data_IF_329365832822
#
_entry.id   IF_329365832822
#
_cell.length_a   1.000
_cell.length_b   1.000
_cell.length_c   1.000
_cell.angle_alpha   90.00
_cell.angle_beta   90.00
_cell.angle_gamma   90.00
#
_symmetry.space_group_name_H-M   'P 1'
#
loop_
_entity.id
_entity.type
_entity.pdbx_description
1 polymer ?
#
# COMPACT_ATOMS: atom_id res chain seq x y z
N UNK A 1 -36.27 75.35 108.19
CA UNK A 1 -35.53 75.25 106.65
C UNK A 1 -34.98 74.31 106.08
N UNK A 2 -34.60 74.17 104.78
CA UNK A 2 -35.03 74.19 103.25
C UNK A 2 -35.46 72.71 102.58
N UNK A 3 -35.88 73.42 100.92
CA UNK A 3 -36.47 72.39 100.50
C UNK A 3 -36.01 72.16 99.30
N UNK A 4 -36.06 71.02 98.65
CA UNK A 4 -36.07 70.54 97.62
C UNK A 4 -34.93 70.44 96.91
N UNK A 5 -34.79 69.86 95.57
CA UNK A 5 -35.86 69.08 94.23
C UNK A 5 -34.76 67.73 93.83
N UNK A 6 -35.70 67.02 93.16
CA UNK A 6 -35.21 65.56 92.38
C UNK A 6 -34.48 65.51 91.14
N UNK A 7 -33.93 64.47 90.64
CA UNK A 7 -34.58 63.46 90.14
C UNK A 7 -33.82 62.06 89.84
N UNK A 8 -33.95 60.90 89.61
CA UNK A 8 -35.24 59.62 89.09
C UNK A 8 -35.00 59.46 87.65
N UNK A 9 -35.01 58.01 87.16
CA UNK A 9 -35.13 57.05 88.33
C UNK A 9 -34.39 55.83 87.69
N UNK A 10 -33.91 54.62 88.39
CA UNK A 10 -35.17 53.45 88.42
C UNK A 10 -35.58 52.46 87.01
N UNK A 11 -35.23 51.42 87.40
CA UNK A 11 -34.91 50.46 88.41
C UNK A 11 -34.96 48.86 87.08
N UNK A 12 -34.76 47.86 87.79
CA UNK A 12 -35.37 46.05 87.55
C UNK A 12 -33.72 45.29 87.27
N UNK A 13 -33.20 44.80 87.62
CA UNK A 13 -33.36 43.90 88.94
C UNK A 13 -34.14 42.09 87.95
N UNK A 14 -33.44 41.27 88.33
CA UNK A 14 -32.33 40.38 88.91
C UNK A 14 -32.94 39.42 89.44
N UNK A 15 -31.76 37.85 89.22
CA UNK A 15 -31.93 36.70 90.25
C UNK A 15 -33.29 35.79 90.00
N UNK A 16 -33.05 34.69 90.53
CA UNK A 16 -32.69 33.35 91.00
C UNK A 16 -33.49 32.24 90.79
N UNK A 17 -33.36 30.94 91.79
CA UNK A 17 -32.00 29.71 92.01
C UNK A 17 -32.12 28.67 91.91
N UNK A 18 -30.78 27.46 92.21
CA UNK A 18 -30.77 26.45 92.77
C UNK A 18 -31.15 25.14 92.62
N UNK A 19 -30.45 24.19 92.50
CA UNK A 19 -30.49 22.44 92.58
C UNK A 19 -31.12 21.60 92.89
N UNK A 20 -30.89 20.35 92.02
CA UNK A 20 -31.18 18.95 92.76
C UNK A 20 -31.83 17.86 93.69
N UNK A 21 -32.19 16.76 92.78
CA UNK A 21 -32.36 16.00 93.47
C UNK A 21 -32.77 14.30 93.18
N UNK A 22 -32.14 13.26 93.29
CA UNK A 22 -32.45 11.93 93.42
C UNK A 22 -33.81 10.94 92.85
N UNK A 23 -34.04 9.95 92.40
CA UNK A 23 -34.58 8.56 92.33
C UNK A 23 -35.48 7.78 92.31
N UNK A 24 -35.85 6.69 91.69
CA UNK A 24 -37.14 5.73 91.77
C UNK A 24 -36.72 4.84 90.82
N UNK A 25 -37.85 3.30 90.70
CA UNK A 25 -37.43 2.09 90.19
C UNK A 25 -38.82 1.49 90.46
N UNK A 26 -38.91 0.05 89.18
CA UNK A 26 -40.01 -0.73 89.33
C UNK A 26 -41.43 -0.18 89.03
N UNK A 27 -42.57 -1.55 88.86
CA UNK A 27 -42.44 -2.40 88.21
C UNK A 27 -44.20 -2.89 87.56
N UNK A 28 -44.16 -3.42 86.39
CA UNK A 28 -45.94 -4.24 86.54
C UNK A 28 -45.26 -5.39 85.24
N UNK A 29 -46.42 -6.21 85.17
CA UNK A 29 -46.26 -7.11 84.02
C UNK A 29 -47.32 -7.67 83.23
N UNK A 30 -47.43 -8.48 82.21
CA UNK A 30 -48.75 -9.56 81.91
C UNK A 30 -48.29 -9.82 80.42
N UNK A 31 -48.83 -11.27 79.73
CA UNK A 31 -48.81 -12.33 80.06
C UNK A 31 -49.16 -13.77 79.07
N UNK A 32 -48.05 -14.35 79.17
CA UNK A 32 -48.47 -15.53 78.79
C UNK A 32 -48.41 -15.71 76.89
N UNK A 33 -47.15 -16.68 76.41
CA UNK A 33 -47.21 -18.11 75.64
C UNK A 33 -47.87 -17.98 74.19
N UNK A 34 -47.81 -18.08 73.13
CA UNK A 34 -47.61 -19.34 72.19
C UNK A 34 -46.65 -19.58 71.76
N UNK A 35 -46.56 -21.00 70.74
CA UNK A 35 -44.81 -21.59 70.33
C UNK A 35 -45.08 -21.25 68.82
N UNK A 36 -44.08 -20.73 68.75
CA UNK A 36 -42.93 -21.30 67.74
C UNK A 36 -43.31 -21.09 65.96
N UNK A 37 -42.74 -20.18 65.82
CA UNK A 37 -42.53 -19.97 64.16
C UNK A 37 -40.70 -19.63 64.09
N UNK A 38 -40.28 -20.51 64.88
CA UNK A 38 -38.71 -20.33 64.60
C UNK A 38 -38.24 -20.96 62.63
N UNK A 39 -39.09 -20.26 61.68
CA UNK A 39 -39.15 -20.52 60.33
C UNK A 39 -37.72 -19.10 60.05
N UNK A 40 -36.89 -19.36 60.05
CA UNK A 40 -35.92 -18.32 58.63
C UNK A 40 -35.80 -16.95 59.07
N UNK A 41 -34.61 -16.35 59.42
CA UNK A 41 -34.63 -15.16 59.25
C UNK A 41 -33.71 -15.39 57.60
N UNK A 42 -33.08 -16.71 57.05
CA UNK A 42 -32.44 -17.45 56.35
C UNK A 42 -33.68 -17.02 54.65
N UNK A 43 -35.42 -17.20 55.18
CA UNK A 43 -36.20 -16.90 54.03
C UNK A 43 -36.45 -15.93 53.71
N UNK A 44 -36.06 -15.01 54.34
CA UNK A 44 -36.03 -13.36 53.82
C UNK A 44 -34.85 -13.13 53.11
N UNK A 45 -33.62 -14.33 52.89
CA UNK A 45 -33.07 -14.07 52.25
C UNK A 45 -32.97 -15.00 51.23
N UNK A 46 -34.33 -14.90 50.77
CA UNK A 46 -34.53 -15.52 49.42
C UNK A 46 -33.43 -14.62 48.67
N UNK A 47 -32.70 -15.19 48.90
CA UNK A 47 -31.43 -14.15 47.73
C UNK A 47 -32.03 -14.51 46.07
N UNK A 48 -32.49 -14.11 45.02
CA UNK A 48 -32.37 -14.46 44.08
C UNK A 48 -31.32 -14.92 43.56
N UNK A 49 -31.00 -16.55 43.29
CA UNK A 49 -29.68 -17.24 43.23
C UNK A 49 -29.60 -16.30 41.37
N UNK A 50 -28.89 -15.14 41.06
CA UNK A 50 -29.34 -15.15 39.63
C UNK A 50 -28.78 -16.21 38.98
N UNK A 51 -29.12 -16.69 38.25
CA UNK A 51 -28.78 -18.65 37.50
C UNK A 51 -28.02 -18.45 36.41
N UNK A 52 -26.20 -18.60 37.72
CA UNK A 52 -25.66 -18.24 36.39
C UNK A 52 -25.10 -19.55 35.56
N UNK A 53 -24.82 -18.87 33.97
CA UNK A 53 -24.34 -19.91 33.27
C UNK A 53 -23.49 -19.52 33.11
N UNK A 54 -22.80 -21.09 32.62
CA UNK A 54 -21.03 -20.84 32.31
C UNK A 54 -21.53 -20.92 30.48
N UNK A 55 -20.48 -20.16 30.41
CA UNK A 55 -20.30 -19.81 28.84
C UNK A 55 -18.79 -20.06 28.32
N UNK A 56 -18.31 -20.60 27.13
CA UNK A 56 -17.34 -20.43 26.48
C UNK A 56 -17.10 -19.67 25.67
N UNK A 57 -15.88 -18.45 25.88
CA UNK A 57 -15.28 -17.23 25.12
C UNK A 57 -14.40 -17.69 24.42
N UNK A 58 -14.23 -17.72 23.18
CA UNK A 58 -13.12 -17.57 22.22
C UNK A 58 -12.37 -16.45 21.75
N UNK A 59 -11.48 -15.66 21.87
CA UNK A 59 -10.56 -14.61 21.54
C UNK A 59 -9.29 -14.80 21.09
N UNK A 60 -8.70 -14.29 20.30
CA UNK A 60 -7.47 -14.24 19.63
C UNK A 60 -6.91 -15.51 19.66
N UNK A 61 -7.68 -16.42 19.51
CA UNK A 61 -7.35 -17.91 19.52
C UNK A 61 -7.56 -18.77 20.59
N UNK A 62 -7.75 -18.02 21.75
CA UNK A 62 -7.80 -18.46 23.29
C UNK A 62 -8.98 -19.09 22.96
N UNK A 63 -9.26 -20.06 24.19
CA UNK A 63 -10.86 -20.33 25.00
C UNK A 63 -10.67 -20.35 26.16
N UNK A 64 -11.54 -19.98 26.78
CA UNK A 64 -11.70 -19.35 28.43
C UNK A 64 -13.38 -20.04 28.50
N UNK A 65 -13.68 -20.45 29.86
CA UNK A 65 -15.08 -21.10 30.41
C UNK A 65 -15.10 -19.71 31.65
N UNK A 66 -16.22 -19.05 31.09
CA UNK A 66 -16.78 -18.15 32.36
C UNK A 66 -17.95 -18.22 33.01
N UNK A 67 -18.64 -18.13 33.95
CA UNK A 67 -19.54 -18.25 34.83
C UNK A 67 -20.42 -16.89 35.41
N UNK A 68 -21.47 -16.61 34.64
CA UNK A 68 -21.90 -15.11 34.49
C UNK A 68 -23.25 -15.32 35.11
N UNK A 69 -23.47 -13.95 35.66
CA UNK A 69 -25.48 -13.51 35.87
C UNK A 69 -25.25 -12.72 34.68
N UNK A 70 -24.96 -12.49 33.47
CA UNK A 70 -25.47 -11.45 32.92
C UNK A 70 -26.74 -12.12 32.11
N UNK A 71 -27.34 -11.39 31.16
CA UNK A 71 -28.32 -12.10 30.89
C UNK A 71 -27.99 -12.03 29.03
N UNK A 72 -26.73 -11.82 28.59
CA UNK A 72 -26.80 -10.93 27.00
C UNK A 72 -25.08 -11.01 26.44
N UNK A 73 -25.05 -11.33 25.60
CA UNK A 73 -23.60 -11.34 24.96
C UNK A 73 -22.73 -10.57 25.28
N UNK A 74 -23.14 -9.13 24.92
CA UNK A 74 -21.94 -7.92 25.13
C UNK A 74 -21.81 -7.50 26.57
N UNK A 75 -22.70 -7.60 27.54
CA UNK A 75 -22.55 -7.55 29.23
C UNK A 75 -21.89 -8.99 29.53
N UNK A 76 -22.02 -9.87 29.00
CA UNK A 76 -21.27 -11.03 29.49
C UNK A 76 -19.09 -10.37 29.27
N UNK A 77 -18.89 -10.25 27.74
CA UNK A 77 -17.98 -10.08 27.60
C UNK A 77 -17.04 -8.81 28.32
N UNK A 78 -17.89 -7.36 28.32
CA UNK A 78 -17.53 -6.59 29.58
C UNK A 78 -17.32 -7.72 30.78
N UNK A 79 -17.67 -7.80 31.21
CA UNK A 79 -17.81 -8.47 32.38
C UNK A 79 -16.84 -9.77 32.54
N UNK A 80 -15.92 -10.03 31.59
CA UNK A 80 -15.37 -11.16 31.31
C UNK A 80 -13.57 -10.24 31.15
N UNK A 81 -13.93 -8.64 30.91
CA UNK A 81 -12.63 -7.89 30.48
C UNK A 81 -12.18 -8.28 29.06
N UNK A 82 -13.73 -8.49 28.20
CA UNK A 82 -12.98 -8.90 26.71
C UNK A 82 -13.31 -7.43 26.22
N UNK A 83 -12.58 -6.60 26.08
CA UNK A 83 -13.07 -4.94 24.83
C UNK A 83 -13.18 -5.33 23.56
N UNK A 84 -14.41 -5.12 22.75
CA UNK A 84 -14.87 -5.22 21.44
C UNK A 84 -14.73 -3.88 20.81
N UNK A 85 -13.31 -3.90 19.71
CA UNK A 85 -13.51 -2.90 18.81
C UNK A 85 -14.56 -2.48 17.70
N UNK A 86 -14.70 -1.80 16.99
CA UNK A 86 -16.06 -0.73 16.31
C UNK A 86 -15.81 -1.86 15.32
N UNK A 87 -14.34 -2.45 14.66
CA UNK A 87 -14.52 -3.46 13.35
C UNK A 87 -14.63 -5.18 14.03
N UNK A 88 -14.79 -5.53 15.01
CA UNK A 88 -14.92 -6.60 15.60
C UNK A 88 -16.50 -7.68 15.63
N UNK A 89 -15.79 -8.97 14.92
CA UNK A 89 -16.78 -9.63 14.95
C UNK A 89 -17.42 -10.52 16.00
N UNK A 90 -18.42 -10.05 16.72
CA UNK A 90 -19.31 -11.14 17.61
C UNK A 90 -20.14 -11.71 17.25
N UNK A 91 -19.73 -13.35 17.47
CA UNK A 91 -21.10 -14.28 16.97
C UNK A 91 -21.33 -15.24 18.28
N UNK A 92 -22.77 -15.19 19.04
CA UNK A 92 -23.32 -14.74 19.18
C UNK A 92 -23.50 -13.05 19.13
N UNK A 93 -24.84 -12.34 18.32
CA UNK A 93 -24.29 -10.43 18.33
C UNK A 93 -24.58 -10.50 19.94
N UNK A 94 -24.15 -9.13 20.18
CA UNK A 94 -23.97 -8.83 21.36
C UNK A 94 -25.06 -8.48 21.82
N UNK A 95 -26.24 -8.74 21.24
CA UNK A 95 -27.97 -8.06 21.90
C UNK A 95 -28.45 -9.67 22.42
N UNK A 96 -27.77 -10.61 21.94
CA UNK A 96 -28.70 -12.10 21.60
C UNK A 96 -28.38 -12.76 23.37
N UNK A 97 -29.27 -13.03 23.89
CA UNK A 97 -29.23 -13.65 25.00
C UNK A 97 -28.51 -14.95 24.92
N UNK A 98 -28.03 -15.10 26.38
CA UNK A 98 -27.19 -16.65 26.66
C UNK A 98 -27.99 -18.12 27.77
N UNK A 99 -27.41 -18.64 26.77
CA UNK A 99 -27.76 -19.65 27.92
C UNK A 99 -26.42 -20.93 28.24
N UNK A 100 -26.66 -21.96 29.64
CA UNK A 100 -26.01 -22.35 29.53
C UNK A 100 -25.21 -23.18 28.70
N UNK A 101 -24.32 -23.39 28.44
CA UNK A 101 -23.10 -23.94 27.21
C UNK A 101 -22.70 -22.84 25.81
N UNK A 102 -23.40 -21.30 25.97
CA UNK A 102 -23.37 -20.38 24.97
C UNK A 102 -21.66 -20.40 24.24
N UNK A 103 -21.88 -20.56 23.44
CA UNK A 103 -20.06 -20.31 23.32
C UNK A 103 -20.15 -19.21 22.12
N UNK A 104 -19.33 -18.29 22.74
CA UNK A 104 -19.46 -17.06 22.39
C UNK A 104 -17.96 -16.79 21.64
N UNK A 105 -17.73 -16.34 20.27
CA UNK A 105 -16.65 -16.15 19.40
C UNK A 105 -16.31 -14.40 19.06
N UNK A 106 -15.34 -13.94 19.59
CA UNK A 106 -15.18 -12.07 19.41
C UNK A 106 -13.71 -12.99 18.54
N UNK A 107 -13.67 -12.19 16.94
CA UNK A 107 -12.67 -11.66 16.02
C UNK A 107 -12.19 -10.35 15.76
N UNK A 108 -10.88 -10.56 16.60
CA UNK A 108 -10.67 -8.72 16.48
C UNK A 108 -9.72 -8.32 15.53
N UNK A 109 -10.44 -7.00 14.60
CA UNK A 109 -10.19 -7.10 13.58
C UNK A 109 -9.66 -5.60 13.36
N UNK A 110 -8.82 -5.32 12.42
CA UNK A 110 -8.38 -4.14 12.33
C UNK A 110 -8.03 -4.01 11.11
N UNK A 111 -7.79 -2.74 10.69
CA UNK A 111 -6.89 -2.19 9.09
C UNK A 111 -5.14 -1.38 9.33
N UNK A 112 -4.59 -1.88 8.96
CA UNK A 112 -3.16 -1.02 9.23
C UNK A 112 -2.82 -0.89 7.88
N UNK A 113 -2.16 0.53 7.77
CA UNK A 113 -1.26 1.07 6.33
C UNK A 113 -0.22 0.34 6.41
N UNK A 114 0.45 -0.24 5.35
CA UNK A 114 1.61 -0.96 5.02
C UNK A 114 2.22 -0.10 3.59
N UNK A 115 3.40 -0.38 4.21
CA UNK A 115 4.07 0.77 3.03
C UNK A 115 5.29 0.03 2.80
N UNK A 116 5.66 -0.33 1.26
CA UNK A 116 6.49 -1.44 0.89
C UNK A 116 7.18 -0.43 -0.20
N UNK A 117 8.99 -0.72 -0.02
CA UNK A 117 9.81 0.26 -1.22
C UNK A 117 9.88 -0.66 -2.30
N UNK A 118 9.73 -0.34 -3.26
CA UNK A 118 9.69 -0.94 -4.79
C UNK A 118 10.79 -0.53 -5.87
N UNK A 119 11.81 -1.29 -6.57
CA UNK A 119 12.34 -1.12 -7.07
C UNK A 119 11.91 -0.37 -8.89
N UNK A 120 12.35 0.90 -9.68
CA UNK A 120 11.82 1.02 -10.46
C UNK A 120 12.81 0.97 -11.72
N UNK A 121 12.80 0.01 -12.49
CA UNK A 121 13.68 0.01 -13.62
C UNK A 121 13.88 1.22 -14.48
N UNK A 122 15.22 1.30 -15.41
CA UNK A 122 15.80 2.25 -15.94
C UNK A 122 15.51 2.18 -17.54
N UNK A 123 15.36 2.90 -18.44
CA UNK A 123 15.38 2.96 -19.78
C UNK A 123 16.80 2.65 -20.49
N UNK A 124 16.74 2.00 -21.49
CA UNK A 124 18.18 1.80 -22.42
C UNK A 124 18.16 3.05 -23.36
N UNK A 125 18.79 4.08 -23.46
CA UNK A 125 18.96 5.04 -24.81
C UNK A 125 20.22 5.08 -25.77
N UNK A 126 20.20 4.53 -27.17
CA UNK A 126 21.02 4.80 -27.63
C UNK A 126 21.39 6.01 -28.06
N UNK A 127 22.42 6.42 -28.49
CA UNK A 127 22.70 7.26 -29.15
C UNK A 127 23.98 7.35 -30.24
N UNK A 128 23.61 8.13 -31.10
CA UNK A 128 24.82 8.12 -32.29
C UNK A 128 25.82 8.88 -31.96
N UNK A 129 26.61 8.97 -32.18
CA UNK A 129 28.35 10.10 -32.04
C UNK A 129 29.67 9.89 -32.90
N UNK A 130 30.17 10.52 -33.49
CA UNK A 130 31.54 11.02 -34.19
C UNK A 130 32.22 10.40 -33.61
N UNK A 131 32.50 10.71 -32.35
CA UNK A 131 33.70 10.57 -31.44
C UNK A 131 33.63 8.96 -31.30
N UNK A 132 33.28 7.88 -31.79
CA UNK A 132 33.53 6.53 -31.61
C UNK A 132 33.70 5.77 -32.95
N UNK A 133 34.92 5.09 -33.18
CA UNK A 133 35.20 4.59 -34.60
C UNK A 133 33.86 4.08 -34.50
N UNK A 134 33.19 3.95 -36.31
CA UNK A 134 31.70 3.83 -36.06
C UNK A 134 31.51 2.49 -35.93
N UNK A 135 30.42 2.07 -35.65
CA UNK A 135 29.85 0.42 -35.31
C UNK A 135 30.92 0.27 -34.05
N UNK A 136 31.76 1.20 -33.19
CA UNK A 136 32.01 0.57 -31.85
C UNK A 136 30.46 1.07 -30.70
N UNK A 137 30.28 0.06 -30.19
CA UNK A 137 29.38 0.24 -29.03
C UNK A 137 30.35 0.82 -28.05
N UNK A 138 29.83 1.47 -27.08
CA UNK A 138 30.13 1.79 -25.60
C UNK A 138 29.01 2.03 -24.72
N UNK A 139 29.25 1.77 -23.07
CA UNK A 139 27.93 2.46 -22.15
C UNK A 139 28.92 3.94 -22.28
N UNK A 140 28.36 5.17 -22.13
CA UNK A 140 28.67 6.28 -21.91
C UNK A 140 27.74 7.09 -20.41
N UNK A 141 26.48 6.86 -20.37
CA UNK A 141 25.85 6.89 -18.76
C UNK A 141 25.23 5.83 -18.20
N UNK A 142 25.77 5.38 -16.92
CA UNK A 142 25.35 3.95 -16.74
C UNK A 142 23.69 4.34 -15.96
N UNK A 143 23.05 3.65 -16.07
CA UNK A 143 21.37 3.18 -15.92
C UNK A 143 21.40 3.05 -14.02
N UNK A 144 20.20 3.85 -13.71
CA UNK A 144 20.35 3.89 -12.17
C UNK A 144 18.88 3.66 -11.99
N UNK A 145 18.40 2.87 -11.24
CA UNK A 145 16.69 2.15 -10.98
C UNK A 145 16.77 3.07 -9.79
N UNK A 146 15.67 3.93 -9.93
CA UNK A 146 14.10 4.37 -9.28
C UNK A 146 13.90 3.85 -8.19
N UNK A 147 12.63 4.20 -7.69
CA UNK A 147 12.08 3.46 -6.26
C UNK A 147 11.06 4.47 -5.93
N UNK A 148 9.89 3.42 -5.70
CA UNK A 148 8.45 3.86 -5.21
C UNK A 148 8.57 3.10 -4.35
N UNK A 149 7.80 3.84 -3.09
CA UNK A 149 7.05 3.63 -2.10
C UNK A 149 5.30 2.89 -2.64
N UNK A 150 4.94 1.68 -2.47
CA UNK A 150 3.88 1.12 -2.51
C UNK A 150 2.65 1.17 -1.27
N UNK A 151 1.60 2.15 -1.13
CA UNK A 151 1.11 2.18 0.30
C UNK A 151 -0.61 1.05 -0.45
N UNK A 152 -0.46 0.29 1.09
CA UNK A 152 -1.26 -0.58 1.12
C UNK A 152 -2.39 -0.68 1.95
N UNK A 153 -3.92 -0.63 1.97
CA UNK A 153 -4.67 -1.26 3.04
C UNK A 153 -4.68 -2.58 3.75
N UNK A 154 -4.25 -3.14 4.79
CA UNK A 154 -4.06 -4.51 5.08
C UNK A 154 -5.43 -4.82 6.31
N UNK A 155 -6.21 -5.99 6.03
CA UNK A 155 -7.43 -6.13 6.84
C UNK A 155 -6.65 -7.52 7.75
N UNK A 156 -6.62 -7.19 8.67
CA UNK A 156 -5.82 -8.22 10.13
C UNK A 156 -7.18 -8.92 10.75
N UNK A 157 -7.55 -10.09 10.96
CA UNK A 157 -8.48 -11.22 11.49
C UNK A 157 -7.48 -11.87 12.79
N UNK A 158 -7.96 -11.31 13.89
CA UNK A 158 -7.07 -11.94 14.81
C UNK A 158 -5.04 -11.94 14.63
N UNK A 159 -4.76 -10.54 14.04
CA UNK A 159 -3.40 -10.72 14.01
C UNK A 159 -3.34 -11.06 12.38
N UNK A 160 -3.53 -11.99 12.01
CA UNK A 160 -3.72 -12.70 10.89
C UNK A 160 -4.45 -11.95 9.71
N UNK A 161 -2.86 -11.29 8.61
CA UNK A 161 -3.77 -10.63 7.46
C UNK A 161 -4.49 -11.57 6.57
N UNK A 162 -5.74 -10.92 6.31
CA UNK A 162 -7.01 -11.63 5.27
C UNK A 162 -7.04 -10.85 4.51
N UNK A 163 -6.52 -9.65 3.90
CA UNK A 163 -7.10 -8.70 3.05
C UNK A 163 -6.21 -8.07 2.51
N UNK A 164 -5.77 -7.39 1.82
CA UNK A 164 -4.53 -6.30 1.11
C UNK A 164 -4.81 -5.93 0.06
N UNK A 165 -5.25 -4.64 -0.02
CA UNK A 165 -5.85 -3.53 -1.01
C UNK A 165 -4.79 -2.66 -1.28
N UNK A 166 -4.75 -2.12 -2.33
CA UNK A 166 -3.76 -1.31 -3.43
C UNK A 166 -4.37 -0.09 -2.88
N UNK A 167 -3.94 1.40 -2.14
CA UNK A 167 -4.55 2.68 -2.06
C UNK A 167 -3.52 3.63 -2.90
N UNK A 168 -1.77 2.77 -2.80
CA UNK A 168 -1.55 4.36 -3.70
C UNK A 168 -0.35 3.89 -4.50
N UNK A 169 0.65 4.56 -4.98
CA UNK A 169 1.96 5.03 -5.43
C UNK A 169 2.37 5.72 -5.64
N UNK A 170 3.86 6.26 -5.20
CA UNK A 170 4.80 7.40 -4.71
C UNK A 170 6.05 6.80 -5.33
N UNK A 171 6.14 7.77 -6.08
CA UNK A 171 7.29 7.29 -6.89
C UNK A 171 8.83 8.47 -6.15
N UNK A 172 9.51 8.12 -4.78
CA UNK A 172 10.66 8.78 -4.11
C UNK A 172 11.37 8.91 -5.17
N UNK A 173 12.54 8.20 -6.07
CA UNK A 173 13.16 8.50 -6.91
C UNK A 173 12.93 8.23 -8.44
N UNK A 174 13.17 9.33 -9.01
CA UNK A 174 12.99 8.67 -10.78
C UNK A 174 13.87 8.01 -11.41
N UNK A 175 14.04 6.83 -12.15
CA UNK A 175 15.52 6.01 -13.01
C UNK A 175 16.41 6.96 -14.14
N UNK A 176 16.81 6.62 -13.64
CA UNK A 176 17.86 7.45 -14.92
C UNK A 176 18.40 6.43 -15.72
N UNK A 177 17.73 7.00 -17.19
CA UNK A 177 17.92 6.13 -18.32
C UNK A 177 19.67 5.61 -18.28
N UNK A 178 19.88 4.61 -18.98
CA UNK A 178 21.38 4.12 -19.33
C UNK A 178 21.51 4.86 -21.07
N UNK A 179 22.82 5.52 -21.14
CA UNK A 179 23.01 5.73 -22.67
C UNK A 179 24.28 4.65 -22.92
N UNK A 180 23.79 4.02 -23.70
CA UNK A 180 24.49 3.56 -25.00
C UNK A 180 25.26 4.59 -26.38
N UNK A 181 26.09 4.93 -26.01
CA UNK A 181 26.61 5.45 -27.53
C UNK A 181 27.49 4.72 -28.73
N UNK A 182 26.67 4.66 -29.73
CA UNK A 182 27.52 3.57 -30.48
C UNK A 182 28.09 5.27 -32.30
N UNK A 183 29.13 4.76 -32.58
CA UNK A 183 29.84 5.23 -33.13
C UNK A 183 28.82 4.90 -35.12
N UNK A 184 28.38 6.65 -35.37
CA UNK A 184 28.36 6.92 -36.10
C UNK A 184 29.78 7.56 -37.65
N UNK A 185 29.07 7.27 -38.84
CA UNK A 185 30.26 7.60 -39.40
C UNK A 185 30.33 8.87 -40.07
N UNK A 186 31.73 9.51 -39.43
CA UNK A 186 32.11 10.37 -39.91
C UNK A 186 32.99 9.64 -41.29
N UNK A 187 33.64 10.45 -42.30
CA UNK A 187 33.67 9.51 -43.73
C UNK A 187 35.45 8.71 -43.33
N UNK A 188 35.01 7.68 -44.12
CA UNK A 188 36.05 6.44 -44.12
C UNK A 188 37.01 6.60 -45.05
N UNK A 189 38.34 6.93 -44.91
CA UNK A 189 39.27 7.00 -45.88
C UNK A 189 38.99 5.45 -46.44
N UNK A 190 39.51 4.15 -47.43
CA UNK A 190 39.49 3.22 -48.01
C UNK A 190 40.17 2.30 -47.36
N UNK A 191 40.73 2.11 -46.22
CA UNK A 191 41.83 1.83 -45.37
C UNK A 191 41.19 1.22 -44.39
N UNK A 192 40.20 0.53 -43.93
CA UNK A 192 40.16 -0.03 -42.53
C UNK A 192 38.78 -1.08 -42.28
N UNK A 193 39.50 -2.43 -41.50
CA UNK A 193 38.66 -3.19 -41.35
C UNK A 193 37.22 -3.41 -41.04
N UNK A 194 36.25 -4.22 -41.53
CA UNK A 194 35.31 -4.64 -41.24
C UNK A 194 35.90 -5.93 -42.13
N UNK A 195 35.36 -7.48 -41.09
CA UNK A 195 35.09 -8.66 -41.51
C UNK A 195 33.85 -8.74 -42.02
N UNK A 196 33.34 -8.48 -43.23
CA UNK A 196 32.29 -8.79 -43.76
C UNK A 196 31.70 -10.28 -44.08
N UNK A 197 31.04 -11.12 -43.39
CA UNK A 197 30.75 -12.01 -43.15
C UNK A 197 29.82 -12.80 -44.78
N UNK A 198 28.80 -11.74 -45.07
CA UNK A 198 28.00 -11.90 -46.24
C UNK A 198 28.03 -10.18 -46.74
N UNK A 199 27.97 -10.15 -48.01
CA UNK A 199 27.18 -9.09 -48.81
C UNK A 199 26.16 -9.18 -49.16
N UNK A 200 25.22 -8.13 -49.99
CA UNK A 200 23.66 -8.41 -49.92
C UNK A 200 23.29 -7.00 -50.88
N UNK A 201 22.59 -7.01 -51.90
CA UNK A 201 22.07 -6.30 -52.52
C UNK A 201 20.39 -6.32 -51.94
N UNK A 202 20.19 -5.73 -51.56
CA UNK A 202 18.75 -5.22 -51.10
C UNK A 202 17.74 -4.16 -51.61
N UNK A 203 16.90 -3.79 -51.86
CA UNK A 203 16.14 -2.53 -52.00
C UNK A 203 16.04 -2.39 -50.46
N UNK A 204 16.53 -0.81 -50.76
CA UNK A 204 16.22 0.28 -49.48
C UNK A 204 15.00 0.92 -49.49
N UNK A 205 14.47 0.90 -48.66
CA UNK A 205 13.00 2.36 -48.62
C UNK A 205 13.75 3.03 -47.56
N UNK A 206 12.73 4.03 -47.24
CA UNK A 206 13.44 4.80 -45.58
C UNK A 206 12.49 5.71 -45.10
N UNK A 207 12.56 5.37 -43.87
CA UNK A 207 11.24 5.57 -42.87
C UNK A 207 12.62 6.79 -41.99
N UNK A 208 11.29 7.56 -41.08
CA UNK A 208 11.73 8.57 -40.06
C UNK A 208 10.88 8.03 -38.83
N UNK A 209 11.58 8.57 -37.80
CA UNK A 209 10.45 7.62 -36.44
C UNK A 209 9.00 8.24 -36.02
N UNK A 210 8.82 9.88 -36.53
CA UNK A 210 7.74 10.69 -36.49
C UNK A 210 5.95 9.84 -36.60
N UNK A 211 4.94 10.40 -35.77
CA UNK A 211 3.89 9.63 -36.10
C UNK A 211 3.59 9.95 -37.13
N UNK A 212 3.96 10.76 -38.33
CA UNK A 212 3.47 11.03 -39.94
C UNK A 212 3.82 9.52 -40.49
N UNK A 213 5.18 9.29 -40.20
CA UNK A 213 6.08 8.68 -41.03
C UNK A 213 5.58 6.86 -40.25
N UNK A 214 5.71 6.59 -39.10
CA UNK A 214 5.26 5.37 -38.21
C UNK A 214 3.64 5.43 -37.99
N UNK A 215 3.03 6.40 -38.42
CA UNK A 215 1.13 6.36 -37.88
C UNK A 215 1.50 6.83 -36.29
N UNK A 216 0.06 7.31 -36.29
CA UNK A 216 -0.60 7.90 -34.95
C UNK A 216 -0.04 7.70 -33.34
N UNK A 217 -0.02 6.18 -33.39
CA UNK A 217 0.42 5.37 -32.34
C UNK A 217 1.70 4.78 -32.45
N UNK A 218 2.46 5.12 -32.99
CA UNK A 218 4.09 4.89 -32.82
C UNK A 218 4.93 5.53 -31.83
N UNK A 219 4.99 4.49 -30.87
CA UNK A 219 5.83 4.92 -29.50
C UNK A 219 7.57 4.83 -29.43
N UNK A 220 7.71 5.11 -30.74
CA UNK A 220 9.02 5.41 -30.98
C UNK A 220 10.06 4.18 -30.63
N UNK A 221 9.62 2.78 -30.23
CA UNK A 221 10.44 1.76 -30.37
C UNK A 221 9.97 0.89 -31.31
N UNK A 222 11.20 0.05 -31.88
CA UNK A 222 11.13 -1.06 -32.95
C UNK A 222 11.06 -2.25 -31.98
N UNK A 223 10.65 -3.21 -32.99
CA UNK A 223 10.51 -4.68 -32.31
C UNK A 223 11.55 -5.11 -31.42
N UNK A 224 12.81 -4.56 -31.43
CA UNK A 224 13.88 -5.19 -30.31
C UNK A 224 14.12 -4.47 -29.81
N UNK A 225 13.26 -3.34 -29.17
CA UNK A 225 12.88 -2.67 -28.04
C UNK A 225 13.77 -1.26 -28.14
N UNK A 226 14.59 -1.26 -29.27
CA UNK A 226 15.60 0.15 -29.94
C UNK A 226 14.25 1.33 -29.74
N UNK A 227 15.12 2.85 -29.72
CA UNK A 227 14.12 3.78 -30.41
C UNK A 227 14.49 3.63 -31.77
N UNK A 228 13.27 3.92 -32.38
CA UNK A 228 13.37 3.99 -34.12
C UNK A 228 14.30 5.52 -34.60
N UNK A 229 14.80 5.44 -35.76
CA UNK A 229 15.38 6.31 -36.17
C UNK A 229 16.82 6.08 -36.41
N UNK A 230 17.72 6.96 -37.29
CA UNK A 230 18.97 6.45 -37.94
C UNK A 230 19.66 5.84 -37.16
N UNK A 231 20.17 5.04 -38.04
CA UNK A 231 21.42 3.77 -38.25
C UNK A 231 20.31 2.46 -37.14
N UNK A 232 19.35 2.81 -37.18
CA UNK A 232 18.04 1.45 -36.64
C UNK A 232 17.51 0.94 -37.64
N UNK A 233 17.57 -0.08 -38.71
CA UNK A 233 16.86 -0.67 -39.36
C UNK A 233 15.73 -1.29 -39.60
N UNK A 234 14.58 -1.82 -40.18
CA UNK A 234 13.80 -2.44 -40.55
C UNK A 234 14.06 -3.93 -41.47
N UNK A 235 14.10 -5.16 -41.63
CA UNK A 235 14.88 -6.00 -42.00
C UNK A 235 13.81 -6.88 -41.87
N UNK A 236 13.70 -8.44 -43.11
CA UNK A 236 12.97 -9.56 -42.46
C UNK A 236 14.18 -10.72 -41.23
N UNK A 237 13.60 -11.17 -40.62
CA UNK A 237 14.90 -11.45 -39.91
C UNK A 237 15.45 -13.01 -40.33
N UNK A 238 14.77 -13.92 -41.17
CA UNK A 238 14.49 -15.16 -42.04
C UNK A 238 16.14 -14.44 -43.15
N UNK A 239 16.41 -13.18 -43.17
CA UNK A 239 17.54 -13.19 -44.20
C UNK A 239 18.71 -12.08 -43.23
N UNK A 240 17.95 -11.29 -42.46
CA UNK A 240 19.25 -11.27 -41.59
C UNK A 240 18.65 -11.01 -39.87
N UNK A 241 19.00 -11.45 -38.98
CA UNK A 241 18.58 -11.65 -37.50
C UNK A 241 18.76 -9.99 -37.06
N UNK A 242 17.18 -10.46 -36.48
CA UNK A 242 17.59 -9.04 -35.49
C UNK A 242 18.76 -9.40 -34.57
N UNK A 243 19.35 -7.97 -34.16
CA UNK A 243 20.84 -7.62 -33.81
C UNK A 243 21.67 -7.56 -34.31
N UNK A 244 22.06 -8.34 -35.55
CA UNK A 244 22.89 -8.21 -36.77
C UNK A 244 23.16 -6.58 -36.58
N UNK A 245 24.78 -6.77 -36.96
CA UNK A 245 25.93 -5.55 -37.07
C UNK A 245 25.49 -5.21 -38.64
N UNK A 246 25.37 -4.16 -39.65
CA UNK A 246 25.51 -3.79 -40.97
C UNK A 246 26.12 -2.68 -40.86
N UNK A 247 26.92 -2.42 -42.19
CA UNK A 247 26.91 -1.60 -42.78
C UNK A 247 26.55 -1.74 -44.59
N UNK A 248 25.31 -0.15 -44.78
CA UNK A 248 25.26 -0.03 -45.58
C UNK A 248 25.55 0.75 -46.66
N UNK A 249 26.12 0.63 -47.75
CA UNK A 249 26.34 1.83 -48.72
C UNK A 249 25.34 2.84 -48.64
N UNK A 250 26.26 4.07 -49.65
CA UNK A 250 25.22 5.38 -49.17
C UNK A 250 24.58 5.99 -47.92
N UNK A 251 24.35 5.27 -47.03
CA UNK A 251 23.60 5.17 -45.58
C UNK A 251 24.75 5.27 -44.50
N UNK A 252 25.09 4.11 -44.23
CA UNK A 252 26.30 4.01 -42.93
C UNK A 252 26.00 2.90 -42.46
N UNK A 253 26.63 2.57 -41.10
CA UNK A 253 26.34 1.51 -40.09
C UNK A 253 25.01 1.54 -39.51
N UNK A 254 24.39 0.57 -39.42
CA UNK A 254 22.95 -0.01 -38.87
C UNK A 254 23.21 -1.17 -38.09
N UNK A 255 22.25 -1.19 -37.49
CA UNK A 255 21.47 -2.72 -36.13
C UNK A 255 19.94 -2.86 -37.17
N UNK A 256 20.27 -3.75 -37.32
CA UNK A 256 18.75 -4.68 -37.55
C UNK A 256 17.96 -4.54 -36.45
N UNK A 257 16.64 -3.98 -36.49
CA UNK A 257 16.86 -3.48 -35.02
C UNK A 257 15.02 -3.56 -35.12
N UNK A 258 14.37 -4.04 -35.99
CA UNK A 258 12.69 -3.74 -36.49
C UNK A 258 12.45 -5.20 -37.41
N UNK A 259 11.42 -5.06 -37.65
CA UNK A 259 10.38 -5.63 -38.78
C UNK A 259 9.13 -5.71 -39.21
N UNK A 260 9.22 -4.90 -39.98
CA UNK A 260 8.11 -4.31 -41.07
C UNK A 260 7.36 -5.82 -41.41
N UNK A 261 6.16 -5.60 -41.71
CA UNK A 261 5.23 -6.76 -42.43
C UNK A 261 6.10 -6.57 -44.27
N UNK A 262 6.12 -5.20 -44.71
CA UNK A 262 6.56 -5.17 -45.77
C UNK A 262 7.38 -5.28 -46.35
N UNK A 263 8.53 -5.39 -45.08
CA UNK A 263 10.15 -5.74 -45.14
C UNK A 263 10.47 -7.47 -45.06
N UNK A 264 9.90 -7.95 -46.30
CA UNK A 264 10.16 -8.89 -47.12
C UNK A 264 11.39 -9.42 -47.74
N UNK A 265 11.78 -10.40 -47.58
CA UNK A 265 13.40 -10.98 -48.61
C UNK A 265 14.50 -9.56 -48.49
N UNK A 266 15.17 -9.68 -49.79
CA UNK A 266 15.99 -8.61 -49.69
C UNK A 266 15.30 -7.45 -49.61
N UNK A 267 14.67 -7.08 -48.57
CA UNK A 267 14.34 -5.61 -48.44
C UNK A 267 14.72 -5.06 -46.74
N UNK A 268 14.93 -3.32 -46.75
CA UNK A 268 15.50 -3.19 -45.66
C UNK A 268 14.95 -1.58 -45.77
N UNK A 269 14.62 -1.28 -44.30
CA UNK A 269 14.03 0.08 -44.37
C UNK A 269 14.27 0.93 -43.63
N UNK A 270 15.42 1.81 -44.16
CA UNK A 270 16.12 2.68 -43.04
C UNK A 270 15.76 3.94 -42.60
N UNK A 271 16.28 3.77 -41.28
CA UNK A 271 15.69 4.66 -40.60
C UNK A 271 16.34 6.07 -40.95
N UNK A 272 16.04 7.20 -40.58
CA UNK A 272 16.69 8.40 -41.02
C UNK A 272 15.89 9.81 -39.53
N UNK A 273 16.73 11.01 -39.85
CA UNK A 273 16.31 11.80 -37.80
C UNK A 273 15.32 12.34 -38.71
N UNK A 274 15.43 12.68 -40.09
CA UNK A 274 14.00 13.75 -40.44
C UNK A 274 13.18 13.16 -41.91
N UNK A 275 11.88 13.76 -42.39
CA UNK A 275 11.01 13.05 -42.91
C UNK A 275 12.25 13.61 -44.31
N UNK A 276 12.44 14.78 -44.25
CA UNK A 276 13.45 15.36 -45.45
C UNK A 276 14.60 14.36 -46.03
N UNK A 277 15.21 14.27 -45.38
CA UNK A 277 16.08 13.21 -45.86
C UNK A 277 15.82 11.74 -45.61
N UNK A 278 14.52 10.94 -45.33
CA UNK A 278 14.17 9.80 -45.54
C UNK A 278 13.25 10.32 -47.29
N UNK A 279 12.66 11.13 -47.44
CA UNK A 279 12.00 11.71 -49.02
C UNK A 279 12.96 11.88 -50.19
N UNK A 280 14.36 12.13 -49.43
CA UNK A 280 15.26 12.28 -50.25
C UNK A 280 16.22 11.10 -50.55
N UNK A 281 16.06 10.19 -49.97
CA UNK A 281 16.99 8.98 -49.87
C UNK A 281 15.70 7.88 -50.97
N UNK A 282 14.24 8.03 -50.75
CA UNK A 282 13.47 7.18 -51.73
C UNK A 282 13.57 6.18 -51.61
N UNK A 283 13.48 5.49 -53.08
CA UNK A 283 13.65 4.12 -52.90
C UNK A 283 14.41 3.40 -53.93
N UNK A 284 15.99 2.67 -53.29
CA UNK A 284 17.20 2.84 -54.36
C UNK A 284 17.69 0.75 -54.11
N UNK A 285 18.45 0.20 -54.85
CA UNK A 285 19.16 -0.90 -54.27
C UNK A 285 20.57 -0.22 -53.93
N UNK A 286 21.05 -1.20 -52.94
CA UNK A 286 22.19 -0.62 -52.05
C UNK A 286 22.79 -2.09 -51.93
N UNK A 287 24.16 -1.98 -51.29
CA UNK A 287 24.62 -2.85 -51.19
C UNK A 287 25.13 -2.73 -49.16
N UNK A 288 24.50 -3.94 -48.77
CA UNK A 288 24.63 -4.67 -47.51
C UNK A 288 25.40 -5.44 -47.18
N UNK A 289 26.57 -5.08 -46.25
CA UNK A 289 27.84 -5.82 -45.38
C UNK A 289 27.13 -6.14 -44.40
N UNK A 290 26.95 -7.76 -44.19
CA UNK A 290 27.05 -7.82 -42.68
C UNK A 290 28.11 -8.46 -42.14
N UNK A 291 27.82 -7.22 -40.72
CA UNK A 291 29.51 -7.58 -40.46
C UNK A 291 29.69 -8.61 -39.00
N UNK A 292 30.79 -9.11 -38.96
CA UNK A 292 30.79 -10.11 -37.84
C UNK A 292 30.32 -9.05 -36.31
N UNK A 293 30.22 -10.66 -35.92
CA UNK A 293 29.68 -10.46 -34.19
C UNK A 293 31.36 -10.99 -33.67
N UNK A 294 32.39 -9.95 -33.52
CA UNK A 294 33.40 -10.12 -32.57
C UNK A 294 32.39 -9.67 -31.05
#
# INVERSE_FOLDING_TARGET
>A
MGNWRGKGGDDLLQRREFRLARTALTTAALLLVLVGVAANRDDVVQAQRLATVSVIIRSNGAERQVRTAQTTVGATLKEAGVEVGPLDKVTPATSERISDGTTITVVHVNDAIEVERKPIAFDSVKRFTTSLRPGKVQVTSNGVQGEKLVRYVVRYEDGKPVSRTLIGTEVVKKPVSQVTSIGSRGRYTSRGDFHTRKVISMIATAYEPSPRSCGRYATGRTSSGLLAGYGVVAVDPKVIPLGTKLYVEGYGYAIAGDQGRSIQGNRIDLGFATVREAMSFGRRSVIVHILDQQ
#
